data_IF_936862042503
#
_entry.id   IF_936862042503
#
_cell.length_a   1.000
_cell.length_b   1.000
_cell.length_c   1.000
_cell.angle_alpha   90.00
_cell.angle_beta   90.00
_cell.angle_gamma   90.00
#
_symmetry.space_group_name_H-M   'P 1'
#
loop_
_entity.id
_entity.type
_entity.pdbx_description
1 polymer ?
#
# COMPACT_ATOMS: atom_id res chain seq x y z
N UNK A 1 21.51 -20.88 55.77
CA UNK A 1 20.94 -20.60 54.74
C UNK A 1 20.32 -18.99 55.01
N UNK A 2 21.18 -18.16 54.00
CA UNK A 2 21.09 -17.10 54.39
C UNK A 2 19.94 -16.40 53.17
N UNK A 3 18.87 -15.98 54.06
CA UNK A 3 17.98 -15.19 52.94
C UNK A 3 18.07 -13.59 52.78
N UNK A 4 18.60 -14.24 50.97
CA UNK A 4 19.01 -12.96 50.71
C UNK A 4 18.11 -11.76 51.07
N UNK A 5 17.97 -10.59 51.26
CA UNK A 5 16.95 -9.36 51.62
C UNK A 5 16.75 -8.98 50.56
N UNK A 6 16.38 -9.31 49.23
CA UNK A 6 15.50 -8.60 48.39
C UNK A 6 14.83 -7.57 48.80
N UNK A 7 15.55 -6.21 48.73
CA UNK A 7 14.82 -5.31 49.12
C UNK A 7 14.24 -4.52 48.05
N UNK A 8 12.75 -4.52 48.12
CA UNK A 8 11.96 -4.49 46.86
C UNK A 8 11.48 -2.65 47.07
N UNK A 9 11.87 -2.06 46.21
CA UNK A 9 11.99 -0.46 46.71
C UNK A 9 10.79 -0.67 45.20
N UNK A 10 9.97 0.84 45.89
CA UNK A 10 8.20 0.70 45.53
C UNK A 10 8.57 1.93 45.06
N UNK A 11 8.44 2.53 44.04
CA UNK A 11 8.37 3.83 43.62
C UNK A 11 7.22 4.59 43.39
N UNK A 12 6.59 5.82 44.46
CA UNK A 12 4.93 6.20 44.15
C UNK A 12 4.96 7.79 43.20
N UNK A 13 4.60 7.83 42.06
CA UNK A 13 4.98 9.16 41.48
C UNK A 13 2.89 9.70 41.42
N UNK A 14 3.01 10.84 41.72
CA UNK A 14 1.85 11.41 41.32
C UNK A 14 1.61 12.67 40.33
N UNK A 15 0.93 12.74 39.48
CA UNK A 15 0.79 13.59 38.49
C UNK A 15 -0.26 14.09 38.70
N UNK A 16 0.07 15.67 38.37
CA UNK A 16 -1.50 17.02 38.53
C UNK A 16 -1.28 17.49 37.12
N UNK A 17 -2.05 17.94 35.98
CA UNK A 17 -1.85 18.41 35.02
C UNK A 17 -0.63 17.96 34.09
N UNK A 18 -0.38 16.68 33.78
CA UNK A 18 1.02 16.25 32.53
C UNK A 18 2.35 17.22 33.68
N UNK A 19 2.57 17.16 34.92
CA UNK A 19 3.31 17.83 35.90
C UNK A 19 3.54 16.94 36.88
N UNK A 20 5.13 16.02 36.77
CA UNK A 20 5.11 15.20 38.62
C UNK A 20 5.29 16.40 39.24
N UNK A 21 4.25 16.31 40.23
CA UNK A 21 3.96 16.97 41.63
C UNK A 21 4.68 16.64 42.78
N UNK A 22 5.23 15.13 42.49
CA UNK A 22 5.86 14.52 43.84
C UNK A 22 6.22 12.60 43.49
N UNK A 23 7.07 12.68 44.12
CA UNK A 23 8.47 11.45 43.92
C UNK A 23 8.83 10.89 44.86
N UNK A 24 7.78 9.92 45.22
CA UNK A 24 8.51 9.30 47.16
C UNK A 24 8.95 7.80 46.71
N UNK A 25 9.66 7.14 47.37
CA UNK A 25 10.76 5.80 47.56
C UNK A 25 10.59 5.47 48.26
N UNK A 26 9.67 4.07 48.67
CA UNK A 26 9.89 3.47 49.57
C UNK A 26 10.41 2.44 49.63
N UNK A 27 11.24 2.00 50.94
CA UNK A 27 11.60 0.49 51.07
C UNK A 27 10.43 0.04 51.64
N UNK A 28 10.24 -1.06 51.56
CA UNK A 28 9.73 -2.57 51.79
C UNK A 28 10.79 -3.26 52.63
N UNK A 29 11.04 -3.11 53.87
CA UNK A 29 11.21 -3.72 54.93
C UNK A 29 10.07 -4.84 55.88
N UNK A 30 10.39 -6.13 55.86
CA UNK A 30 9.10 -6.11 56.53
C UNK A 30 8.75 -6.42 57.82
N UNK A 31 8.96 -5.10 58.79
CA UNK A 31 8.38 -4.52 59.56
C UNK A 31 7.55 -3.27 60.49
N UNK A 32 7.99 -1.92 59.17
CA UNK A 32 7.71 -0.87 59.35
C UNK A 32 8.12 -0.12 57.72
N UNK A 33 7.59 0.63 57.34
CA UNK A 33 7.75 1.57 55.90
C UNK A 33 8.54 2.80 56.55
N UNK A 34 9.73 2.88 56.18
CA UNK A 34 9.99 4.35 56.56
C UNK A 34 10.15 4.94 55.19
N UNK A 35 10.05 6.41 55.25
CA UNK A 35 10.60 7.17 54.22
C UNK A 35 11.92 7.51 54.35
N UNK A 36 12.71 7.14 53.10
CA UNK A 36 14.36 7.75 53.45
C UNK A 36 14.74 9.15 53.24
N UNK A 37 14.30 9.75 52.08
CA UNK A 37 14.11 11.19 51.92
C UNK A 37 12.69 11.69 51.02
N UNK A 38 12.18 12.51 51.53
CA UNK A 38 11.01 13.11 50.84
C UNK A 38 11.27 14.20 49.85
N UNK A 39 12.29 14.01 48.52
CA UNK A 39 12.44 14.96 47.66
C UNK A 39 11.55 16.10 47.57
N UNK A 40 11.88 17.20 48.35
CA UNK A 40 10.77 18.33 48.41
C UNK A 40 11.77 19.45 47.60
N UNK A 41 10.87 19.13 46.37
CA UNK A 41 10.74 20.56 44.85
C UNK A 41 12.53 21.46 45.01
N UNK A 42 13.26 20.92 44.26
CA UNK A 42 13.75 21.95 43.43
C UNK A 42 13.93 21.63 42.49
N UNK A 43 13.22 21.92 41.05
CA UNK A 43 13.29 21.96 39.56
C UNK A 43 14.03 20.62 39.36
N UNK A 44 13.17 19.04 39.54
CA UNK A 44 13.59 18.06 38.39
C UNK A 44 12.78 18.20 37.18
N UNK A 45 13.53 18.62 36.23
CA UNK A 45 12.85 18.97 34.62
C UNK A 45 13.18 17.51 34.12
N UNK A 46 12.15 17.05 34.39
CA UNK A 46 12.05 15.62 33.67
C UNK A 46 11.48 16.10 32.03
N UNK A 47 12.46 15.90 31.23
CA UNK A 47 12.08 15.88 29.82
C UNK A 47 11.85 14.74 29.31
N UNK A 48 10.40 14.48 28.67
CA UNK A 48 10.02 12.81 28.44
C UNK A 48 10.25 13.41 26.78
N UNK A 49 11.26 12.74 26.14
CA UNK A 49 11.40 12.71 24.77
C UNK A 49 10.30 11.70 23.81
N UNK A 50 10.01 12.26 23.04
CA UNK A 50 9.13 11.06 22.32
C UNK A 50 10.36 10.41 21.16
N UNK A 51 10.49 9.50 21.41
CA UNK A 51 11.30 8.68 20.39
C UNK A 51 10.65 8.05 19.46
N UNK A 52 11.54 8.40 17.56
CA UNK A 52 10.25 7.49 16.58
C UNK A 52 11.60 7.28 15.46
N UNK A 53 11.52 6.43 14.77
CA UNK A 53 12.20 6.09 13.99
C UNK A 53 12.44 7.19 13.04
N UNK A 54 13.63 6.55 12.01
CA UNK A 54 13.74 7.84 11.06
C UNK A 54 13.17 8.44 10.13
N UNK A 55 12.94 9.80 9.94
CA UNK A 55 11.72 10.48 9.02
C UNK A 55 12.37 10.34 7.60
N UNK A 56 11.68 9.42 6.51
CA UNK A 56 12.07 10.01 5.47
C UNK A 56 12.07 11.72 4.57
N UNK A 57 12.95 12.05 4.21
CA UNK A 57 12.78 13.56 3.35
C UNK A 57 12.15 13.18 2.16
N UNK A 58 12.02 14.24 1.28
CA UNK A 58 11.26 14.43 -0.28
C UNK A 58 12.45 13.91 -0.96
N UNK A 59 12.07 13.79 -1.80
CA UNK A 59 12.43 13.23 -3.09
C UNK A 59 14.03 14.24 -3.72
N UNK A 60 13.23 15.29 -3.70
CA UNK A 60 14.17 16.61 -4.19
C UNK A 60 14.99 17.10 -2.91
N UNK A 61 14.74 17.05 -1.74
CA UNK A 61 15.67 17.53 -0.48
C UNK A 61 16.92 15.85 -0.59
N UNK A 62 16.78 14.56 -1.25
CA UNK A 62 17.43 13.51 -1.68
C UNK A 62 18.19 13.16 -2.17
N UNK A 63 17.48 13.75 -3.70
CA UNK A 63 18.35 13.41 -4.70
C UNK A 63 18.71 14.48 -5.61
N UNK A 64 19.72 13.91 -6.46
CA UNK A 64 20.09 15.46 -7.05
C UNK A 64 20.69 14.24 -8.26
N UNK A 65 20.23 14.26 -9.40
CA UNK A 65 20.33 13.29 -10.52
C UNK A 65 21.06 14.12 -11.74
N UNK A 66 22.20 13.15 -12.57
CA UNK A 66 22.54 13.43 -13.33
C UNK A 66 22.40 12.90 -14.80
N UNK A 67 23.11 12.42 -15.57
CA UNK A 67 23.15 11.91 -16.87
C UNK A 67 23.68 10.11 -16.46
N UNK A 68 24.14 9.71 -15.91
CA UNK A 68 24.74 8.71 -15.62
C UNK A 68 24.78 8.02 -13.75
N UNK A 69 24.68 9.18 -13.07
CA UNK A 69 24.62 9.21 -11.78
C UNK A 69 23.16 9.33 -10.79
N UNK A 70 23.67 9.33 -9.78
CA UNK A 70 22.56 9.91 -8.74
C UNK A 70 23.05 10.15 -7.50
N UNK A 71 23.28 11.41 -6.92
CA UNK A 71 23.89 11.93 -5.88
C UNK A 71 22.43 11.73 -4.53
N UNK A 72 22.57 11.17 -3.57
CA UNK A 72 21.65 10.52 -2.51
C UNK A 72 22.43 11.49 -1.47
N UNK A 73 21.77 12.32 -1.22
CA UNK A 73 21.82 13.14 0.74
C UNK A 73 21.78 12.85 1.72
N UNK A 74 22.07 12.01 2.26
CA UNK A 74 22.10 11.18 3.95
C UNK A 74 21.43 12.42 4.85
N UNK A 75 21.93 13.34 5.04
CA UNK A 75 21.72 14.46 5.74
C UNK A 75 20.28 14.91 5.66
N UNK A 76 19.48 14.57 4.56
CA UNK A 76 18.07 15.24 4.82
C UNK A 76 17.30 14.47 5.61
N UNK A 77 17.46 13.13 5.86
CA UNK A 77 16.67 12.52 7.16
C UNK A 77 16.65 12.98 8.02
N UNK A 78 15.44 12.96 9.11
CA UNK A 78 15.41 13.40 10.02
C UNK A 78 15.26 12.54 11.29
N UNK A 79 15.98 12.71 12.43
CA UNK A 79 16.33 11.41 13.61
C UNK A 79 15.16 11.43 14.39
N UNK A 80 14.52 11.71 14.15
CA UNK A 80 12.79 11.51 14.88
C UNK A 80 13.08 11.30 16.30
N UNK A 81 14.38 11.96 17.19
CA UNK A 81 14.69 11.62 18.88
C UNK A 81 15.66 10.72 19.18
N UNK A 82 16.06 9.84 17.97
CA UNK A 82 17.42 9.26 18.80
C UNK A 82 18.23 8.91 17.37
N UNK A 83 19.41 9.30 17.15
CA UNK A 83 20.81 9.33 16.48
C UNK A 83 20.50 8.48 15.21
N UNK A 84 20.35 8.71 13.61
CA UNK A 84 20.43 7.35 12.34
C UNK A 84 22.01 6.62 13.25
N UNK A 85 21.68 5.48 12.69
CA UNK A 85 23.28 4.51 12.83
C UNK A 85 23.54 4.47 11.63
N UNK A 86 22.75 3.95 10.96
CA UNK A 86 23.53 3.56 9.45
C UNK A 86 22.36 3.20 8.56
N UNK A 87 22.59 3.50 6.92
CA UNK A 87 21.78 3.32 6.64
C UNK A 87 22.02 2.35 5.13
N UNK A 88 20.69 1.17 4.58
CA UNK A 88 20.57 0.39 3.93
C UNK A 88 20.18 1.09 2.71
N UNK A 89 20.87 1.06 1.12
CA UNK A 89 20.83 1.62 -0.25
C UNK A 89 20.40 0.03 -1.48
N UNK A 90 19.28 0.07 -1.69
CA UNK A 90 19.03 -0.42 -2.93
C UNK A 90 18.56 0.13 -4.18
N UNK A 91 18.67 -0.23 -5.36
CA UNK A 91 18.71 0.04 -6.31
C UNK A 91 17.74 -0.77 -7.58
N UNK A 92 16.77 -0.20 -8.24
CA UNK A 92 17.01 -1.38 -9.66
C UNK A 92 16.37 -0.48 -10.91
N UNK A 93 16.49 -0.72 -11.95
CA UNK A 93 15.46 -0.36 -13.08
C UNK A 93 14.27 -0.38 -13.18
N UNK A 94 13.26 0.16 -13.51
CA UNK A 94 11.82 0.42 -13.31
C UNK A 94 11.15 -0.96 -13.59
N UNK A 95 11.65 -1.32 -14.74
CA UNK A 95 11.40 -2.74 -15.98
C UNK A 95 12.18 -3.99 -14.87
N UNK A 96 12.86 -3.84 -13.99
CA UNK A 96 13.61 -5.05 -13.40
C UNK A 96 12.94 -4.96 -12.03
N UNK A 97 12.22 -6.76 -11.85
CA UNK A 97 11.97 -7.25 -10.41
C UNK A 97 13.28 -7.40 -9.33
N UNK A 98 13.85 -7.68 -9.34
CA UNK A 98 14.98 -7.62 -8.22
C UNK A 98 16.04 -6.74 -8.19
N UNK A 99 16.18 -6.24 -6.62
CA UNK A 99 16.93 -5.31 -6.36
C UNK A 99 18.43 -5.71 -6.54
N UNK A 100 18.89 -4.45 -6.96
CA UNK A 100 20.53 -4.65 -6.34
C UNK A 100 21.15 -3.58 -5.17
N UNK A 101 21.54 -4.41 -4.62
CA UNK A 101 22.71 -3.57 -3.47
C UNK A 101 23.20 -2.94 -3.50
N UNK A 102 23.40 -1.46 -3.36
CA UNK A 102 24.44 -0.60 -3.61
C UNK A 102 25.12 -0.70 -2.13
N UNK A 103 24.54 -0.42 -1.18
CA UNK A 103 25.13 -0.61 0.34
C UNK A 103 24.82 -0.98 1.30
N UNK A 104 24.60 -1.83 1.99
CA UNK A 104 23.77 -2.57 3.34
C UNK A 104 24.46 -1.67 4.82
N UNK A 105 25.34 -0.95 5.07
CA UNK A 105 25.86 -0.87 5.90
C UNK A 105 26.51 0.70 6.07
N UNK A 106 25.72 1.88 5.09
CA UNK A 106 26.27 2.92 5.12
C UNK A 106 26.23 4.27 6.66
N UNK A 107 27.69 4.37 7.28
CA UNK A 107 27.58 5.26 8.37
C UNK A 107 26.72 6.70 8.19
N UNK A 108 25.86 6.71 9.33
CA UNK A 108 24.96 8.03 9.60
C UNK A 108 26.46 9.36 9.83
N UNK A 109 27.93 8.93 9.41
CA UNK A 109 28.18 10.10 9.26
C UNK A 109 28.91 10.78 7.95
N UNK A 110 28.33 9.92 7.02
CA UNK A 110 28.36 10.30 5.87
C UNK A 110 27.13 11.15 5.15
N UNK A 111 27.62 12.47 5.02
CA UNK A 111 26.28 13.42 4.16
C UNK A 111 25.54 13.07 3.08
N UNK A 112 26.90 12.30 2.10
CA UNK A 112 25.78 11.75 1.07
C UNK A 112 26.40 10.92 0.31
N UNK A 113 26.28 10.27 -1.02
CA UNK A 113 26.87 8.97 -1.14
C UNK A 113 26.15 9.06 -2.70
N UNK A 114 27.11 8.78 -4.18
CA UNK A 114 26.76 8.61 -5.25
C UNK A 114 26.96 7.13 -6.05
N UNK A 115 25.75 6.98 -6.75
CA UNK A 115 25.41 5.75 -7.24
C UNK A 115 26.26 6.10 -8.85
N UNK A 116 27.04 5.82 -9.28
CA UNK A 116 27.94 5.95 -10.56
C UNK A 116 27.51 4.75 -11.92
N UNK A 117 27.62 4.86 -12.90
CA UNK A 117 27.44 4.09 -13.93
C UNK A 117 26.38 3.54 -14.23
N UNK A 118 25.37 4.45 -14.29
CA UNK A 118 23.88 4.05 -14.64
C UNK A 118 23.80 4.47 -15.85
N UNK A 119 22.77 3.86 -17.24
CA UNK A 119 22.55 4.05 -18.13
C UNK A 119 21.78 5.08 -18.32
N UNK A 120 21.88 6.40 -18.90
CA UNK A 120 21.10 7.60 -19.10
C UNK A 120 19.83 6.88 -19.54
N UNK A 121 18.76 8.07 -19.52
CA UNK A 121 17.99 8.14 -20.11
C UNK A 121 16.74 7.11 -19.84
N UNK A 122 17.00 6.50 -18.33
CA UNK A 122 16.46 5.28 -17.99
C UNK A 122 15.97 5.52 -16.50
N UNK A 123 14.33 5.00 -16.49
CA UNK A 123 13.92 4.81 -15.35
C UNK A 123 14.40 3.96 -13.82
N UNK A 124 14.66 4.77 -12.86
CA UNK A 124 15.15 3.55 -11.62
C UNK A 124 14.28 3.30 -10.56
N UNK A 125 14.37 2.62 -9.67
CA UNK A 125 13.61 2.80 -8.45
C UNK A 125 14.99 2.55 -7.40
N UNK A 126 14.73 3.72 -6.42
CA UNK A 126 15.30 3.68 -5.36
C UNK A 126 14.66 3.24 -4.06
N UNK A 127 14.82 2.28 -2.86
CA UNK A 127 14.67 1.96 -2.06
C UNK A 127 16.05 2.54 -1.11
N UNK A 128 15.34 3.39 -0.01
CA UNK A 128 16.68 3.89 1.16
C UNK A 128 15.87 3.24 2.54
N UNK A 129 16.73 2.60 3.89
CA UNK A 129 16.53 2.18 4.91
C UNK A 129 17.06 2.59 5.41
N UNK A 130 16.40 3.50 6.53
CA UNK A 130 17.61 3.93 7.62
C UNK A 130 16.91 3.51 8.94
N UNK A 131 18.04 3.59 9.88
CA UNK A 131 17.82 2.90 11.44
C UNK A 131 18.30 3.49 12.18
N UNK A 132 17.84 3.40 13.08
CA UNK A 132 17.87 4.20 14.69
C UNK A 132 17.25 3.30 15.93
N UNK A 133 17.35 3.38 16.77
CA UNK A 133 16.96 2.79 17.88
C UNK A 133 15.37 2.68 18.49
N UNK A 134 14.83 3.43 17.97
CA UNK A 134 13.36 3.41 17.93
C UNK A 134 12.61 2.27 16.45
N UNK A 135 13.42 1.94 15.75
CA UNK A 135 13.31 1.11 14.59
C UNK A 135 13.80 1.60 13.04
N UNK A 136 13.96 0.77 12.21
CA UNK A 136 13.94 1.37 10.63
C UNK A 136 12.94 2.02 10.51
N UNK A 137 12.95 2.94 9.07
CA UNK A 137 12.17 3.75 8.21
C UNK A 137 13.00 3.13 6.45
N UNK A 138 11.67 2.67 5.91
CA UNK A 138 12.48 2.40 4.46
C UNK A 138 11.01 3.49 3.50
N UNK A 139 11.83 3.68 2.54
CA UNK A 139 11.64 4.93 1.56
C UNK A 139 12.04 4.37 0.09
N UNK A 140 10.78 4.89 -0.68
CA UNK A 140 10.84 4.29 -2.17
C UNK A 140 11.15 5.79 -3.18
N UNK A 141 11.88 5.39 -3.61
CA UNK A 141 11.75 6.94 -4.59
C UNK A 141 11.96 6.54 -6.21
N UNK A 142 11.44 6.97 -7.44
CA UNK A 142 11.36 6.85 -8.63
C UNK A 142 12.39 8.09 -9.16
N UNK A 143 13.14 8.20 -10.09
CA UNK A 143 14.47 8.81 -10.73
C UNK A 143 14.23 8.08 -12.04
N UNK A 144 14.71 9.55 -13.08
CA UNK A 144 15.06 9.49 -14.29
C UNK A 144 16.47 9.90 -14.69
N UNK A 145 17.86 8.85 -15.17
CA UNK A 145 19.15 9.71 -15.21
C UNK A 145 18.89 10.07 -16.95
N UNK A 146 19.51 11.57 -16.96
CA UNK A 146 19.81 12.06 -17.81
C UNK A 146 19.26 13.72 -17.55
N UNK A 147 19.54 14.17 -18.43
CA UNK A 147 20.26 16.00 -18.40
C UNK A 147 18.41 16.41 -17.43
N UNK A 148 18.44 16.57 -16.44
CA UNK A 148 18.04 17.17 -15.45
C UNK A 148 17.83 18.68 -15.81
N UNK A 149 16.81 19.26 -16.96
CA UNK A 149 16.83 20.50 -17.27
C UNK A 149 16.15 21.41 -15.51
N UNK A 150 17.47 22.46 -15.01
CA UNK A 150 16.99 22.73 -14.04
C UNK A 150 16.27 24.00 -14.41
N UNK A 151 14.60 23.49 -13.87
CA UNK A 151 13.62 24.41 -13.54
C UNK A 151 13.13 25.00 -14.67
N UNK A 152 11.60 24.14 -15.29
CA UNK A 152 10.06 24.29 -15.28
C UNK A 152 9.34 23.11 -15.20
N UNK A 153 8.78 23.24 -14.48
CA UNK A 153 7.83 22.85 -14.58
C UNK A 153 6.64 23.41 -15.98
N UNK A 154 6.14 23.01 -17.21
CA UNK A 154 5.08 22.42 -17.04
C UNK A 154 4.90 21.01 -17.88
N UNK A 155 3.90 20.45 -17.64
CA UNK A 155 2.74 19.63 -18.63
C UNK A 155 3.54 18.89 -19.80
N UNK A 156 2.65 17.42 -19.90
CA UNK A 156 3.06 16.71 -21.24
C UNK A 156 3.87 16.57 -21.82
N UNK A 157 5.18 16.25 -21.25
CA UNK A 157 6.05 15.22 -22.26
C UNK A 157 5.17 13.90 -22.38
N UNK A 158 4.82 14.16 -23.95
CA UNK A 158 4.45 12.78 -24.55
C UNK A 158 5.37 11.79 -24.80
N UNK A 159 5.52 10.99 -23.38
CA UNK A 159 6.79 10.12 -23.71
C UNK A 159 5.53 9.04 -24.55
N UNK A 160 5.66 8.85 -25.69
CA UNK A 160 5.22 7.90 -26.71
C UNK A 160 5.97 6.81 -26.37
N UNK A 161 5.69 5.94 -25.22
CA UNK A 161 5.98 4.58 -25.25
C UNK A 161 4.85 4.03 -24.58
N UNK A 162 3.94 3.06 -25.13
CA UNK A 162 3.25 1.98 -24.74
C UNK A 162 2.62 2.10 -23.72
N UNK A 163 1.60 2.73 -23.30
CA UNK A 163 0.70 2.33 -21.97
C UNK A 163 0.36 1.30 -22.47
N UNK A 164 1.33 -0.17 -22.31
CA UNK A 164 1.27 -1.29 -22.24
C UNK A 164 -0.36 -0.71 -20.73
N UNK A 165 -2.00 -1.35 -21.33
CA UNK A 165 -2.58 -1.16 -20.52
C UNK A 165 -2.99 -1.75 -19.28
N UNK A 166 -2.68 -1.29 -17.91
CA UNK A 166 -3.06 -2.21 -16.45
C UNK A 166 -3.95 -3.22 -16.38
N UNK A 167 -4.12 -3.71 -17.73
CA UNK A 167 -5.11 -4.92 -18.07
C UNK A 167 -4.31 -5.79 -18.33
N UNK A 168 -2.65 -5.86 -18.57
CA UNK A 168 -1.96 -7.01 -18.99
C UNK A 168 -1.19 -8.21 -17.23
N UNK A 169 -1.72 -7.46 -16.57
CA UNK A 169 -1.62 -8.18 -15.30
C UNK A 169 -2.62 -9.72 -15.14
N UNK A 170 -2.36 -10.39 -15.57
CA UNK A 170 -2.67 -11.88 -15.73
C UNK A 170 -3.76 -12.30 -14.52
N UNK A 171 -2.84 -11.86 -13.55
CA UNK A 171 -4.00 -12.39 -12.45
C UNK A 171 -5.59 -11.45 -12.42
N UNK A 172 -5.69 -10.62 -13.19
CA UNK A 172 -7.12 -9.68 -12.55
C UNK A 172 -7.89 -10.00 -14.36
N UNK A 173 -7.53 -10.44 -15.24
CA UNK A 173 -8.02 -10.44 -16.67
C UNK A 173 -8.79 -12.25 -16.33
N UNK A 174 -7.93 -13.14 -15.88
CA UNK A 174 -8.36 -13.93 -15.74
C UNK A 174 -9.20 -14.50 -14.81
N UNK A 175 -10.07 -13.86 -13.14
CA UNK A 175 -11.03 -14.20 -12.87
C UNK A 175 -12.21 -13.76 -13.59
N UNK A 176 -12.15 -12.26 -14.29
CA UNK A 176 -13.20 -11.37 -14.63
C UNK A 176 -13.40 -12.39 -15.92
N UNK A 177 -12.45 -12.62 -16.77
CA UNK A 177 -12.67 -13.65 -18.17
C UNK A 177 -13.72 -14.77 -18.03
N UNK A 178 -13.13 -15.57 -17.05
CA UNK A 178 -13.83 -16.74 -16.54
C UNK A 178 -15.18 -16.11 -15.80
N UNK A 179 -15.19 -14.96 -15.11
CA UNK A 179 -16.86 -14.78 -14.48
C UNK A 179 -17.61 -14.51 -15.75
N UNK A 180 -17.55 -14.34 -16.36
CA UNK A 180 -18.27 -13.40 -17.76
C UNK A 180 -18.29 -14.56 -18.24
N UNK A 181 -17.65 -15.71 -18.53
CA UNK A 181 -18.40 -16.95 -19.45
C UNK A 181 -18.69 -17.47 -18.69
N UNK A 182 -18.80 -17.49 -17.27
CA UNK A 182 -19.70 -18.33 -16.37
C UNK A 182 -21.24 -18.02 -16.54
N UNK A 183 -21.58 -16.48 -16.58
CA UNK A 183 -22.37 -15.82 -16.44
C UNK A 183 -23.27 -15.86 -17.87
N UNK A 184 -22.22 -15.81 -18.69
CA UNK A 184 -22.89 -15.70 -20.51
C UNK A 184 -23.23 -17.45 -20.48
N UNK A 185 -22.96 -18.41 -20.04
CA UNK A 185 -23.32 -19.92 -20.24
C UNK A 185 -24.77 -20.32 -19.01
N UNK A 186 -24.88 -19.24 -18.34
CA UNK A 186 -25.86 -19.91 -17.36
C UNK A 186 -26.94 -19.09 -18.12
N UNK A 187 -26.60 -17.85 -18.25
CA UNK A 187 -27.84 -17.01 -18.76
C UNK A 187 -28.35 -17.76 -20.80
N UNK A 188 -27.38 -18.40 -21.95
CA UNK A 188 -27.80 -19.48 -22.39
C UNK A 188 -28.70 -20.39 -21.81
N UNK A 189 -28.29 -21.36 -20.70
CA UNK A 189 -28.71 -22.42 -20.69
C UNK A 189 -30.16 -22.02 -20.15
N UNK A 190 -30.55 -20.93 -19.18
CA UNK A 190 -31.70 -20.49 -18.68
C UNK A 190 -32.33 -20.09 -20.15
N UNK A 191 -31.84 -19.66 -20.97
CA UNK A 191 -32.82 -19.02 -22.24
C UNK A 191 -33.09 -20.72 -23.09
N UNK A 192 -31.94 -21.20 -22.81
CA UNK A 192 -32.73 -22.96 -23.27
C UNK A 192 -33.76 -23.37 -22.94
N UNK A 193 -33.83 -23.59 -21.34
CA UNK A 193 -34.87 -23.97 -20.56
C UNK A 193 -36.25 -23.40 -20.78
N UNK A 194 -35.87 -22.07 -20.69
CA UNK A 194 -37.33 -21.36 -21.16
C UNK A 194 -38.08 -21.56 -22.75
N UNK A 195 -37.00 -22.03 -23.66
CA UNK A 195 -37.68 -22.32 -24.90
C UNK A 195 -37.67 -23.44 -24.91
N UNK A 196 -37.25 -24.63 -23.99
CA UNK A 196 -37.71 -26.20 -24.07
C UNK A 196 -38.98 -26.07 -22.95
N UNK A 197 -39.25 -25.20 -22.41
CA UNK A 197 -40.54 -24.97 -21.78
C UNK A 197 -41.51 -24.04 -22.75
N UNK A 198 -41.27 -23.46 -23.15
CA UNK A 198 -42.27 -23.06 -24.05
C UNK A 198 -42.24 -23.65 -25.75
N UNK A 199 -42.30 -25.29 -25.82
CA UNK A 199 -42.71 -25.61 -27.03
C UNK A 199 -44.11 -25.82 -27.01
N UNK A 200 -45.02 -25.75 -26.09
CA UNK A 200 -46.70 -26.30 -26.33
C UNK A 200 -47.14 -24.55 -26.68
N UNK A 201 -46.92 -23.47 -27.19
CA UNK A 201 -47.82 -22.74 -27.24
C UNK A 201 -47.74 -22.61 -28.77
N UNK A 202 -47.12 -22.60 -29.28
CA UNK A 202 -46.70 -22.53 -31.05
C UNK A 202 -47.64 -23.41 -31.81
N UNK A 203 -47.85 -24.36 -30.95
CA UNK A 203 -48.42 -25.59 -31.64
C UNK A 203 -50.40 -25.18 -31.71
N UNK A 204 -51.05 -24.30 -30.60
CA UNK A 204 -52.03 -23.63 -30.82
C UNK A 204 -52.71 -22.52 -31.68
N UNK A 205 -51.52 -21.95 -31.60
CA UNK A 205 -51.56 -20.94 -32.95
C UNK A 205 -51.70 -21.48 -34.51
N UNK A 206 -51.05 -22.10 -34.31
CA UNK A 206 -50.88 -22.87 -35.98
C UNK A 206 -52.55 -23.45 -36.04
N UNK A 207 -52.66 -24.27 -35.18
CA UNK A 207 -54.29 -24.88 -34.98
C UNK A 207 -55.30 -24.06 -35.00
N UNK A 208 -55.49 -22.93 -34.81
CA UNK A 208 -56.30 -21.71 -34.56
C UNK A 208 -56.34 -20.80 -36.35
N UNK A 209 -55.23 -20.67 -36.64
CA UNK A 209 -54.99 -20.62 -37.66
C UNK A 209 -55.31 -21.51 -39.44
N UNK A 210 -55.47 -22.55 -38.71
CA UNK A 210 -55.69 -24.03 -39.75
C UNK A 210 -57.31 -24.08 -39.99
N UNK A 211 -57.70 -23.94 -38.41
CA UNK A 211 -59.54 -24.13 -38.27
C UNK A 211 -60.28 -23.16 -38.98
N UNK A 212 -59.25 -21.86 -39.05
CA UNK A 212 -60.17 -20.30 -39.29
C UNK A 212 -60.07 -20.51 -41.00
N UNK A 213 -58.55 -21.10 -41.98
CA UNK A 213 -59.15 -20.88 -42.56
C UNK A 213 -59.74 -22.40 -43.23
N UNK A 214 -60.02 -23.22 -42.60
CA UNK A 214 -61.19 -24.24 -43.40
C UNK A 214 -62.59 -24.04 -43.09
N UNK A 215 -62.81 -23.21 -41.94
CA UNK A 215 -64.18 -22.52 -41.92
C UNK A 215 -64.13 -21.34 -43.02
N UNK A 216 -63.43 -20.54 -43.58
CA UNK A 216 -63.74 -19.57 -45.05
C UNK A 216 -64.05 -20.60 -46.22
N UNK A 217 -63.12 -21.91 -46.27
CA UNK A 217 -63.26 -22.11 -47.53
C UNK A 217 -64.56 -23.21 -47.69
N UNK A 218 -65.19 -23.80 -46.51
CA UNK A 218 -66.43 -24.25 -46.55
C UNK A 218 -67.85 -23.27 -47.07
N UNK A 219 -67.45 -22.13 -46.46
CA UNK A 219 -68.13 -21.34 -46.53
C UNK A 219 -68.69 -20.61 -48.03
N UNK A 220 -67.24 -20.58 -48.91
CA UNK A 220 -67.09 -20.26 -49.96
C UNK A 220 -67.68 -21.10 -50.90
N UNK A 221 -67.55 -22.80 -50.89
CA UNK A 221 -68.06 -24.12 -51.22
C UNK A 221 -69.88 -24.22 -51.50
N UNK A 222 -70.13 -23.94 -50.45
CA UNK A 222 -71.59 -24.24 -49.97
C UNK A 222 -72.22 -22.51 -51.16
N UNK A 223 -71.72 -21.96 -51.45
CA UNK A 223 -72.08 -20.35 -51.92
C UNK A 223 -72.16 -21.14 -53.61
N UNK A 224 -71.30 -21.38 -53.79
CA UNK A 224 -71.23 -22.04 -55.30
C UNK A 224 -72.45 -23.29 -55.77
N UNK A 225 -72.84 -23.79 -55.01
CA UNK A 225 -74.23 -25.25 -55.11
C UNK A 225 -75.49 -24.26 -54.77
N UNK A 226 -75.89 -23.28 -54.38
CA UNK A 226 -77.09 -22.43 -54.74
C UNK A 226 -77.66 -21.82 -55.58
N UNK A 227 -76.87 -21.75 -56.60
CA UNK A 227 -76.86 -20.77 -57.93
C UNK A 227 -77.01 -21.64 -59.55
#
# INVERSE_FOLDING_TARGET
MSVLWILKFYVRMSVSSGRVTNLSIFLITSSRIRIIRSITKSELNFKVFIIRPPIAPEKEDLLSVNDTSVTIQLNSWKSGGCPITHFEIKYKQQRQKNWILFADRVSSNRKSITISSLSASTWYQLQLTSHNEAGPTEAEYIFTTGAAVKGALPDAVLVSGEAVPFYLELEVVLPVSLSLVVVVAVLVLVCLIVRKRNPTETSQTAKAKSVECHKALVLSRNKDNEN
#
